data_IF_817928839912
#
_entry.id   IF_817928839912
#
_cell.length_a   1.000
_cell.length_b   1.000
_cell.length_c   1.000
_cell.angle_alpha   90.00
_cell.angle_beta   90.00
_cell.angle_gamma   90.00
#
_symmetry.space_group_name_H-M   'P 1'
#
loop_
_entity.id
_entity.type
_entity.pdbx_description
1 polymer ?
#
# COMPACT_ATOMS: atom_id res chain seq x y z
N UNK A 1 -5.27 23.70 -9.54
CA UNK A 1 -5.91 23.08 -8.81
C UNK A 1 -5.43 21.30 -9.39
N UNK A 2 -5.05 20.42 -8.14
CA UNK A 2 -4.20 19.44 -9.15
C UNK A 2 -5.56 18.69 -8.86
N UNK A 3 -5.31 17.35 -9.82
CA UNK A 3 -6.73 16.54 -9.71
C UNK A 3 -7.53 15.95 -8.93
N UNK A 4 -6.68 15.94 -8.10
CA UNK A 4 -7.36 15.14 -6.86
C UNK A 4 -7.83 16.12 -5.54
N UNK A 5 -7.92 17.62 -6.21
CA UNK A 5 -8.18 18.53 -4.88
C UNK A 5 -9.56 18.21 -4.07
N UNK A 6 -9.09 18.52 -2.77
CA UNK A 6 -10.48 17.97 -2.09
C UNK A 6 -10.33 17.00 -1.53
N UNK A 7 -10.29 16.32 -2.26
CA UNK A 7 -10.01 14.63 -1.40
C UNK A 7 -9.53 14.25 -0.14
N UNK A 8 -10.00 13.50 0.42
CA UNK A 8 -9.37 13.60 1.94
C UNK A 8 -8.59 11.51 1.70
N UNK A 9 -7.72 11.44 2.21
CA UNK A 9 -6.66 10.64 2.46
C UNK A 9 -6.15 9.79 3.66
N UNK A 10 -6.26 8.44 3.60
CA UNK A 10 -5.14 8.14 4.44
C UNK A 10 -4.04 7.50 4.49
N UNK A 11 -3.10 7.07 4.70
CA UNK A 11 -1.80 6.10 4.05
C UNK A 11 -1.15 5.86 5.05
N UNK A 12 -0.97 4.66 5.53
CA UNK A 12 -0.51 3.58 6.22
C UNK A 12 1.16 3.08 5.91
N UNK A 13 1.95 3.34 7.07
CA UNK A 13 3.16 3.00 7.19
C UNK A 13 4.03 4.04 6.29
N UNK A 14 3.61 5.55 6.47
CA UNK A 14 3.90 7.06 6.12
C UNK A 14 5.17 7.74 6.59
N UNK A 15 5.60 7.23 8.47
CA UNK A 15 7.12 7.35 8.56
C UNK A 15 8.42 7.38 7.56
N UNK A 16 8.37 6.67 6.40
CA UNK A 16 9.56 7.06 5.60
C UNK A 16 8.92 5.98 4.02
N UNK A 17 9.67 5.45 3.43
CA UNK A 17 9.87 5.08 2.20
C UNK A 17 8.87 5.58 0.98
N UNK A 18 8.24 4.19 0.81
CA UNK A 18 6.89 4.95 -0.36
C UNK A 18 5.74 5.22 0.31
N UNK A 19 5.49 4.79 1.77
CA UNK A 19 4.32 5.78 2.56
C UNK A 19 4.80 7.35 2.91
N UNK A 20 5.42 7.41 2.98
CA UNK A 20 6.03 8.87 2.78
C UNK A 20 5.89 9.58 0.84
N UNK A 21 6.55 8.86 0.50
CA UNK A 21 6.22 9.44 -1.55
C UNK A 21 4.82 9.57 -1.44
N UNK A 22 3.92 8.39 -1.16
CA UNK A 22 2.87 8.35 -1.47
C UNK A 22 1.72 9.80 -0.66
N UNK A 23 2.07 10.05 0.45
CA UNK A 23 1.84 11.24 1.12
C UNK A 23 2.17 12.61 0.26
N UNK A 24 3.23 12.86 0.75
CA UNK A 24 3.65 13.60 -0.15
C UNK A 24 3.45 14.10 -1.77
N UNK A 25 2.95 13.04 -2.40
CA UNK A 25 2.21 13.01 -4.00
C UNK A 25 0.95 13.45 -3.19
N UNK A 26 -0.29 12.62 -3.16
CA UNK A 26 -1.12 13.44 -2.95
C UNK A 26 -1.45 14.44 -2.23
N UNK A 27 -0.54 15.10 -0.86
CA UNK A 27 -1.00 16.53 -0.78
C UNK A 27 -0.34 17.69 -2.38
N UNK A 28 0.72 16.97 -3.00
CA UNK A 28 0.96 18.12 -4.35
C UNK A 28 -0.11 18.10 -5.03
N UNK A 29 -1.29 17.15 -4.87
CA UNK A 29 -2.55 16.75 -5.99
C UNK A 29 -3.58 17.63 -5.18
N UNK A 30 -3.33 18.15 -3.62
CA UNK A 30 -4.55 18.98 -3.37
C UNK A 30 -5.43 18.34 -2.24
N UNK A 31 -4.73 17.10 -1.67
CA UNK A 31 -5.67 16.52 -1.02
C UNK A 31 -5.10 16.89 0.45
N UNK A 32 -6.26 16.37 1.37
CA UNK A 32 -5.89 16.48 2.73
C UNK A 32 -5.47 15.31 3.16
N UNK A 33 -4.87 14.80 3.93
CA UNK A 33 -3.80 13.56 4.26
C UNK A 33 -3.64 13.25 5.78
N UNK A 34 -4.37 12.10 6.23
CA UNK A 34 -3.64 11.41 7.10
C UNK A 34 -2.49 10.40 7.34
N UNK A 35 -1.67 10.71 7.79
CA UNK A 35 -0.60 9.24 7.74
C UNK A 35 -0.37 8.90 9.25
N UNK A 36 -0.61 7.75 9.45
CA UNK A 36 -0.36 6.71 10.10
C UNK A 36 1.00 5.91 10.20
N UNK A 37 1.94 5.12 11.44
CA UNK A 37 2.55 4.49 11.17
C UNK A 37 2.88 4.01 12.85
N UNK A 38 3.70 3.12 13.25
CA UNK A 38 4.27 2.30 14.61
C UNK A 38 5.63 3.65 14.97
N UNK A 39 6.26 3.74 13.72
CA UNK A 39 7.36 4.60 14.17
C UNK A 39 6.70 6.19 14.27
N UNK A 40 7.17 6.63 15.61
CA UNK A 40 7.21 7.46 16.21
C UNK A 40 7.51 8.77 15.16
N UNK A 41 8.48 8.90 14.17
CA UNK A 41 8.66 9.85 13.40
C UNK A 41 7.74 9.89 12.16
N UNK A 42 7.20 9.51 12.54
CA UNK A 42 5.28 9.99 11.28
C UNK A 42 4.83 11.16 11.69
N UNK A 43 4.99 11.24 12.74
CA UNK A 43 4.56 12.93 13.33
C UNK A 43 5.22 13.93 12.58
N UNK A 44 6.55 13.84 13.36
CA UNK A 44 7.30 14.91 12.35
C UNK A 44 7.50 14.93 10.62
N UNK A 45 7.44 14.11 9.89
CA UNK A 45 6.96 13.69 8.37
C UNK A 45 5.72 14.26 8.44
N UNK A 46 4.75 14.14 8.90
CA UNK A 46 3.13 14.70 8.77
C UNK A 46 3.36 16.21 8.50
N UNK A 47 3.77 16.93 9.93
CA UNK A 47 4.74 18.11 10.18
C UNK A 47 4.93 19.00 9.07
N UNK A 48 6.48 17.98 8.86
CA UNK A 48 6.89 18.77 7.75
C UNK A 48 6.48 18.44 5.71
N UNK A 49 5.61 17.53 6.21
CA UNK A 49 4.64 17.91 4.45
C UNK A 49 3.31 18.27 4.58
N UNK A 50 2.92 18.74 5.88
CA UNK A 50 1.73 19.77 5.80
C UNK A 50 -0.03 17.96 6.21
N UNK A 51 0.45 17.07 6.69
CA UNK A 51 -0.49 15.99 6.90
C UNK A 51 -0.54 16.05 8.45
N UNK A 52 -2.06 15.32 8.92
CA UNK A 52 -2.12 15.22 10.02
C UNK A 52 -1.75 13.61 10.31
N UNK A 53 -0.68 13.65 11.66
CA UNK A 53 0.27 12.08 11.98
C UNK A 53 -0.18 11.25 13.09
N UNK A 54 -0.19 10.01 13.28
CA UNK A 54 -1.05 9.19 14.09
C UNK A 54 0.09 8.36 14.33
N UNK A 55 0.72 7.89 15.71
CA UNK A 55 1.67 7.04 16.20
C UNK A 55 0.52 5.64 16.71
N UNK A 56 0.56 4.32 15.99
CA UNK A 56 0.32 3.19 16.27
C UNK A 56 0.75 2.01 14.79
N UNK A 57 -0.39 1.26 16.13
CA UNK A 57 0.01 -0.58 15.10
C UNK A 57 -1.23 -0.53 14.26
N UNK A 58 -0.98 -1.36 12.56
CA UNK A 58 -2.20 -0.74 11.88
C UNK A 58 -3.02 -2.23 12.23
N UNK A 59 -2.36 -3.29 13.01
CA UNK A 59 -3.02 -4.53 13.51
C UNK A 59 -3.77 -4.40 14.69
N UNK A 60 -3.98 -3.07 15.28
CA UNK A 60 -4.38 -2.97 16.45
C UNK A 60 -5.78 -2.34 16.12
N UNK A 61 -7.34 -2.86 16.42
CA UNK A 61 -8.31 -2.43 16.17
C UNK A 61 -8.51 -1.02 16.70
N UNK A 62 -8.43 -0.60 17.56
CA UNK A 62 -8.66 0.64 18.61
C UNK A 62 -7.89 1.62 18.14
N UNK A 63 -6.44 1.34 17.73
CA UNK A 63 -6.01 2.90 16.74
C UNK A 63 -6.27 3.04 15.74
N UNK A 64 -7.07 1.90 14.85
CA UNK A 64 -7.37 1.95 13.59
C UNK A 64 -8.65 2.68 13.60
N UNK A 65 -9.75 2.29 14.29
CA UNK A 65 -10.65 3.82 15.03
C UNK A 65 -10.31 4.69 15.44
N UNK A 66 -9.65 5.11 15.58
CA UNK A 66 -8.94 5.77 16.32
C UNK A 66 -8.57 6.98 15.42
N UNK A 67 -7.72 6.35 14.02
CA UNK A 67 -7.30 7.49 13.30
C UNK A 67 -8.54 7.72 12.12
N UNK A 68 -9.79 6.80 11.70
CA UNK A 68 -10.71 6.85 10.93
C UNK A 68 -11.50 7.73 11.68
N UNK A 69 -11.70 7.57 12.97
CA UNK A 69 -12.81 8.82 13.27
C UNK A 69 -12.13 9.98 13.52
N UNK A 70 -10.76 10.33 13.90
CA UNK A 70 -10.39 11.48 13.65
C UNK A 70 -9.91 12.00 12.31
N UNK A 71 -9.44 11.62 11.61
CA UNK A 71 -9.71 12.24 10.01
C UNK A 71 -11.40 12.04 9.44
N UNK A 72 -12.02 11.63 9.93
CA UNK A 72 -13.63 12.09 9.94
C UNK A 72 -14.04 13.85 10.87
N UNK A 73 -13.46 13.42 11.71
CA UNK A 73 -14.04 14.11 12.84
C UNK A 73 -13.37 15.71 12.32
N UNK A 74 -12.06 15.93 11.23
CA UNK A 74 -11.75 16.58 10.99
C UNK A 74 -12.15 17.45 9.50
N UNK A 75 -12.73 15.99 8.42
CA UNK A 75 -12.96 16.45 7.24
C UNK A 75 -13.92 16.55 6.76
N UNK A 76 -14.53 15.63 7.66
CA UNK A 76 -16.36 15.07 7.32
C UNK A 76 -16.43 13.75 6.20
N UNK A 77 -15.28 13.05 5.48
CA UNK A 77 -15.41 12.09 4.84
C UNK A 77 -13.65 11.26 4.97
N UNK A 78 -13.81 10.35 4.16
CA UNK A 78 -12.12 9.60 3.61
C UNK A 78 -13.07 9.27 2.47
N UNK A 79 -11.78 9.86 1.19
CA UNK A 79 -12.07 9.51 -0.15
C UNK A 79 -11.16 8.33 -1.31
N UNK A 80 -10.28 8.51 -0.24
CA UNK A 80 -8.72 7.27 -0.34
C UNK A 80 -8.41 6.72 0.79
N UNK A 81 -7.99 5.27 0.46
CA UNK A 81 -7.03 4.50 1.52
C UNK A 81 -5.98 3.94 0.57
N UNK A 82 -5.15 4.37 1.31
CA UNK A 82 -3.68 3.60 0.73
C UNK A 82 -2.97 2.64 1.30
N UNK A 83 -3.47 1.45 1.68
CA UNK A 83 -2.75 0.19 2.59
C UNK A 83 -1.50 0.25 2.39
N UNK A 84 -0.35 0.86 2.71
CA UNK A 84 0.81 0.70 2.10
C UNK A 84 1.77 -0.12 3.53
N UNK A 85 1.20 -0.12 4.66
CA UNK A 85 1.97 -0.55 5.88
C UNK A 85 2.31 -1.91 5.74
N UNK A 86 3.49 -2.34 5.73
CA UNK A 86 3.74 -3.98 5.93
C UNK A 86 5.14 -4.05 6.25
N UNK A 87 5.67 -5.34 6.50
CA UNK A 87 6.86 -6.11 6.64
C UNK A 87 7.35 -7.06 6.26
N UNK A 88 9.20 -7.41 6.18
CA UNK A 88 9.14 -8.19 5.42
C UNK A 88 9.85 -9.11 6.66
N UNK A 89 9.91 -10.56 5.99
CA UNK A 89 10.94 -11.01 6.89
C UNK A 89 11.20 -12.48 5.89
N UNK A 90 12.50 -12.71 6.11
CA UNK A 90 13.12 -13.84 5.48
C UNK A 90 12.34 -15.09 6.22
N UNK A 91 12.08 -16.01 5.57
CA UNK A 91 11.05 -17.33 6.23
C UNK A 91 11.19 -18.59 5.41
N UNK A 92 11.15 -20.02 6.00
CA UNK A 92 11.23 -20.80 4.83
C UNK A 92 10.58 -21.62 5.89
N UNK A 93 11.00 -23.16 5.12
CA UNK A 93 10.01 -24.90 5.66
C UNK A 93 10.77 -24.87 6.76
N UNK A 94 11.99 -24.85 6.53
CA UNK A 94 13.22 -25.01 7.43
C UNK A 94 13.50 -23.99 8.94
N UNK A 95 12.39 -23.14 9.07
CA UNK A 95 12.95 -22.26 10.25
C UNK A 95 12.50 -22.89 11.58
N UNK A 96 12.92 -22.08 12.37
CA UNK A 96 12.47 -22.81 13.90
C UNK A 96 11.10 -22.59 14.05
N UNK A 97 10.76 -23.45 14.67
CA UNK A 97 9.05 -23.31 14.48
C UNK A 97 8.29 -21.91 15.95
N UNK A 98 8.95 -21.95 16.69
CA UNK A 98 8.44 -20.44 17.55
C UNK A 98 8.91 -19.38 17.00
N UNK A 99 10.12 -19.40 16.30
CA UNK A 99 10.55 -17.93 15.36
C UNK A 99 9.13 -17.77 14.48
N UNK A 100 8.97 -19.32 13.78
CA UNK A 100 7.93 -18.99 12.33
C UNK A 100 6.64 -18.71 12.38
N UNK A 101 6.42 -19.07 14.15
CA UNK A 101 4.70 -18.94 14.65
C UNK A 101 4.65 -17.36 15.01
N UNK A 102 5.22 -16.52 15.60
CA UNK A 102 5.86 -15.12 15.94
C UNK A 102 5.73 -14.47 14.78
N UNK A 103 6.46 -14.91 13.95
CA UNK A 103 6.56 -13.92 12.31
C UNK A 103 5.62 -14.33 11.71
N UNK A 104 4.66 -15.27 11.36
CA UNK A 104 3.51 -15.51 10.81
C UNK A 104 2.52 -14.35 11.86
N UNK A 105 2.48 -14.33 12.75
CA UNK A 105 1.05 -13.40 13.37
C UNK A 105 1.67 -11.98 13.29
N UNK A 106 3.07 -11.88 13.03
CA UNK A 106 3.62 -10.39 12.91
C UNK A 106 3.42 -9.89 11.47
N UNK A 107 3.74 -10.61 10.35
CA UNK A 107 3.72 -10.02 8.93
C UNK A 107 1.95 -10.56 8.38
N UNK A 108 1.25 -11.38 8.98
CA UNK A 108 -0.54 -11.10 8.51
C UNK A 108 -0.85 -10.33 9.12
N UNK A 109 -0.30 -10.00 10.55
CA UNK A 109 -1.12 -8.58 11.42
C UNK A 109 -0.47 -7.24 10.86
N UNK A 110 0.73 -7.35 10.05
CA UNK A 110 1.34 -6.02 9.70
C UNK A 110 0.27 -5.42 7.73
N UNK A 111 1.01 -6.81 7.43
CA UNK A 111 0.69 -6.83 6.10
C UNK A 111 -0.75 -7.40 5.15
N UNK A 112 -1.76 -7.65 6.22
CA UNK A 112 -2.96 -8.74 6.18
C UNK A 112 -4.13 -7.68 6.90
N UNK A 113 -3.46 -8.21 8.18
CA UNK A 113 -4.98 -7.79 9.05
C UNK A 113 -5.12 -6.27 9.17
N UNK A 114 -4.04 -5.35 8.97
CA UNK A 114 -3.92 -3.93 9.15
C UNK A 114 -4.75 -3.23 7.71
N UNK A 115 -4.47 -3.98 6.66
CA UNK A 115 -5.16 -3.31 5.49
C UNK A 115 -6.53 -3.82 5.40
N UNK A 116 -7.31 -5.26 6.11
CA UNK A 116 -8.50 -5.40 6.40
C UNK A 116 -9.39 -4.76 7.17
N UNK A 117 -8.50 -4.13 8.41
CA UNK A 117 -9.43 -3.37 9.68
C UNK A 117 -9.35 -2.53 8.34
N UNK A 118 -8.37 -1.24 8.54
CA UNK A 118 -8.28 -0.17 7.55
C UNK A 118 -9.83 0.11 6.47
N UNK A 119 -9.41 -1.13 5.63
CA UNK A 119 -10.61 -1.28 4.37
C UNK A 119 -12.03 -1.32 5.31
N UNK A 120 -12.22 -1.59 6.17
CA UNK A 120 -13.65 -2.52 6.72
C UNK A 120 -13.60 -0.71 7.92
N UNK A 121 -13.10 -0.33 8.23
CA UNK A 121 -13.41 1.12 8.94
C UNK A 121 -13.82 2.47 7.82
N UNK A 122 -12.88 2.44 6.48
CA UNK A 122 -13.57 3.41 6.10
C UNK A 122 -14.37 3.15 5.01
N UNK A 123 -15.05 1.63 4.30
CA UNK A 123 -16.04 1.79 3.41
C UNK A 123 -17.34 1.75 3.83
N UNK A 124 -17.88 1.90 4.85
CA UNK A 124 -19.01 2.55 5.13
C UNK A 124 -19.35 4.23 5.15
N UNK A 125 -18.05 4.53 5.46
CA UNK A 125 -18.04 6.27 5.16
C UNK A 125 -18.15 6.56 3.21
N UNK A 126 -17.36 5.78 2.88
CA UNK A 126 -17.20 5.66 1.39
C UNK A 126 -18.61 5.40 0.96
N UNK A 127 -19.05 4.13 1.23
CA UNK A 127 -20.74 4.09 0.82
C UNK A 127 -21.11 5.09 1.05
N UNK A 128 -21.19 5.86 2.19
CA UNK A 128 -22.29 7.05 2.66
C UNK A 128 -21.58 8.24 1.60
N UNK A 129 -20.52 8.37 1.55
CA UNK A 129 -20.66 9.45 0.82
C UNK A 129 -20.40 9.20 -0.96
N UNK A 130 -20.79 8.23 -1.23
CA UNK A 130 -21.11 7.44 -2.63
C UNK A 130 -19.84 7.17 -3.85
N UNK A 131 -18.60 6.89 -3.27
CA UNK A 131 -17.61 6.54 -3.94
C UNK A 131 -16.45 6.56 -2.84
N UNK A 132 -14.78 5.87 -3.89
CA UNK A 132 -13.75 6.33 -2.98
C UNK A 132 -12.77 5.48 -3.87
N UNK A 133 -11.64 5.12 -3.38
CA UNK A 133 -10.81 4.28 -3.90
C UNK A 133 -9.91 3.78 -2.57
N UNK A 134 -9.66 2.34 -2.57
CA UNK A 134 -8.91 1.53 -1.79
C UNK A 134 -7.61 1.42 -2.44
N UNK A 135 -6.28 1.66 -2.12
CA UNK A 135 -5.50 0.91 -2.49
C UNK A 135 -4.28 -0.04 -2.03
N UNK A 136 -3.91 -0.90 -2.16
CA UNK A 136 -3.35 -1.82 -1.17
C UNK A 136 -2.09 -2.16 -2.28
N UNK A 137 -1.18 -2.23 -1.47
CA UNK A 137 0.51 -2.24 -1.87
C UNK A 137 1.05 -3.89 -1.90
N UNK A 138 0.63 -4.44 -2.94
CA UNK A 138 1.16 -5.58 -2.92
C UNK A 138 2.85 -5.68 -3.64
N UNK A 139 3.25 -7.18 -4.24
CA UNK A 139 4.64 -7.08 -4.77
C UNK A 139 3.83 -7.67 -6.36
N UNK A 140 5.30 -7.52 -7.10
CA UNK A 140 5.43 -8.22 -8.65
C UNK A 140 5.82 -9.90 -7.90
N UNK A 141 5.78 -10.53 -6.98
CA UNK A 141 6.06 -11.68 -6.75
C UNK A 141 4.80 -12.48 -6.35
N UNK A 142 3.27 -11.76 -6.49
CA UNK A 142 2.30 -12.46 -6.50
C UNK A 142 1.30 -12.25 -7.84
N UNK A 143 2.17 -10.80 -8.84
CA UNK A 143 1.88 -10.52 -9.83
C UNK A 143 2.95 -10.61 -11.00
N UNK A 144 3.63 -11.68 -11.48
CA UNK A 144 4.43 -11.89 -12.19
C UNK A 144 4.15 -11.00 -13.60
N UNK A 145 5.13 -10.26 -14.28
CA UNK A 145 4.98 -9.89 -15.44
C UNK A 145 5.35 -10.52 -16.25
N UNK A 146 5.01 -9.93 -17.74
CA UNK A 146 5.02 -10.80 -18.82
C UNK A 146 6.78 -11.32 -19.11
N UNK A 147 7.07 -12.71 -19.49
CA UNK A 147 8.48 -13.53 -19.70
C UNK A 147 8.66 -13.64 -17.85
N UNK A 148 8.17 -13.44 -17.24
CA UNK A 148 8.55 -13.83 -15.49
C UNK A 148 8.21 -14.91 -15.23
N UNK A 149 9.44 -16.39 -15.39
CA UNK A 149 9.07 -17.47 -14.50
C UNK A 149 8.68 -17.67 -13.70
N UNK A 150 6.94 -18.03 -13.26
CA UNK A 150 6.00 -18.39 -12.09
C UNK A 150 6.95 -18.41 -10.82
N UNK A 151 7.88 -19.27 -10.98
CA UNK A 151 8.64 -19.90 -9.99
C UNK A 151 10.00 -19.56 -9.69
N UNK A 152 10.32 -18.56 -9.98
CA UNK A 152 11.75 -18.30 -9.83
C UNK A 152 11.62 -16.73 -8.34
N UNK A 153 10.68 -16.80 -7.86
CA UNK A 153 10.62 -16.50 -6.08
C UNK A 153 12.14 -16.83 -5.91
N UNK A 154 12.98 -16.07 -5.46
CA UNK A 154 13.94 -16.78 -4.32
C UNK A 154 13.33 -16.84 -3.50
N UNK A 155 13.92 -18.40 -2.73
CA UNK A 155 12.98 -19.25 -1.48
C UNK A 155 13.52 -18.33 -0.40
N UNK A 156 12.46 -18.37 0.48
CA UNK A 156 12.74 -18.15 1.35
C UNK A 156 12.09 -16.55 1.97
N UNK A 157 10.25 -16.45 1.02
CA UNK A 157 9.62 -15.33 1.38
C UNK A 157 8.45 -16.31 1.46
N UNK A 158 8.10 -17.38 1.81
CA UNK A 158 7.07 -18.00 1.92
C UNK A 158 5.75 -17.17 2.89
N UNK A 159 6.11 -16.44 4.07
CA UNK A 159 4.85 -15.85 4.54
C UNK A 159 4.49 -14.53 4.75
N UNK A 160 6.15 -13.61 3.72
CA UNK A 160 5.76 -12.41 2.94
C UNK A 160 4.93 -12.54 1.54
N UNK A 161 5.41 -13.90 0.74
CA UNK A 161 4.21 -14.02 -0.45
C UNK A 161 3.24 -14.57 -0.04
N UNK A 162 2.60 -15.30 1.19
CA UNK A 162 1.43 -15.59 1.20
C UNK A 162 0.54 -14.65 1.31
N UNK A 163 1.13 -13.74 2.57
CA UNK A 163 0.51 -12.28 3.03
C UNK A 163 -0.12 -11.43 2.07
N UNK A 164 0.86 -11.27 0.93
CA UNK A 164 0.48 -10.31 -0.40
C UNK A 164 -0.14 -11.03 -0.79
N UNK A 165 -0.25 -12.25 -1.61
CA UNK A 165 -1.47 -13.16 -1.69
C UNK A 165 -3.00 -12.55 -1.48
N UNK A 166 -2.82 -12.57 -0.10
CA UNK A 166 -3.98 -12.60 0.90
C UNK A 166 -4.68 -11.00 0.56
N UNK A 167 -3.74 -10.21 0.42
CA UNK A 167 -4.03 -8.79 -0.02
C UNK A 167 -4.65 -8.73 -1.85
N UNK A 168 -4.57 -9.97 -2.59
CA UNK A 168 -4.88 -10.00 -3.98
C UNK A 168 -6.22 -10.43 -4.05
N UNK A 169 -6.44 -11.66 -2.92
CA UNK A 169 -7.89 -12.37 -2.34
C UNK A 169 -8.71 -10.87 -2.08
N UNK A 170 -8.32 -9.91 -0.59
CA UNK A 170 -9.40 -8.73 -0.73
C UNK A 170 -9.46 -7.78 -1.48
N UNK A 171 -8.71 -7.56 -2.04
CA UNK A 171 -8.57 -6.77 -3.41
C UNK A 171 -10.05 -6.94 -4.47
N UNK A 172 -10.44 -8.66 -5.10
CA UNK A 172 -10.74 -9.11 -5.87
C UNK A 172 -12.22 -9.30 -5.42
N UNK A 173 -12.79 -8.72 -3.94
CA UNK A 173 -13.79 -9.28 -3.44
C UNK A 173 -14.21 -8.24 -2.70
N UNK A 174 -13.27 -7.20 -3.06
CA UNK A 174 -14.10 -5.84 -2.40
C UNK A 174 -14.27 -5.32 -3.77
N UNK A 175 -13.69 -5.11 -4.65
CA UNK A 175 -13.90 -4.55 -5.85
C UNK A 175 -14.97 -4.98 -6.27
N UNK A 176 -15.46 -6.62 -6.07
CA UNK A 176 -16.67 -6.95 -6.84
C UNK A 176 -17.75 -6.36 -5.77
N UNK A 177 -17.93 -6.44 -4.47
CA UNK A 177 -18.55 -6.07 -2.93
C UNK A 177 -18.95 -4.74 -3.24
N UNK A 178 -17.92 -3.72 -3.38
CA UNK A 178 -18.35 -2.19 -3.37
C UNK A 178 -18.36 -1.59 -4.56
N UNK A 179 -18.24 -2.12 -6.14
CA UNK A 179 -18.53 -1.54 -7.01
C UNK A 179 -19.61 -0.76 -7.29
N UNK A 180 -20.65 -1.07 -6.53
CA UNK A 180 -22.08 -0.65 -6.64
C UNK A 180 -22.16 0.34 -5.86
N UNK A 181 -21.44 0.46 -4.84
CA UNK A 181 -21.45 2.08 -4.09
C UNK A 181 -20.20 2.78 -4.99
N UNK A 182 -19.52 2.93 -6.09
CA UNK A 182 -18.56 3.36 -7.12
C UNK A 182 -17.32 3.39 -6.12
N UNK A 183 -17.02 2.18 -5.38
CA UNK A 183 -15.52 2.75 -4.44
C UNK A 183 -14.93 1.42 -5.52
N UNK A 184 -13.85 2.22 -5.83
CA UNK A 184 -13.07 1.39 -6.95
C UNK A 184 -11.87 0.51 -5.47
N UNK A 185 -11.04 -0.90 -5.97
CA UNK A 185 -10.16 -1.34 -4.99
C UNK A 185 -9.38 -2.41 -6.28
N UNK A 186 -7.93 -1.37 -6.08
CA UNK A 186 -6.49 -2.08 -6.88
C UNK A 186 -5.57 -2.52 -5.52
N UNK A 187 -4.62 -3.03 -6.36
CA UNK A 187 -3.22 -3.52 -5.87
C UNK A 187 -2.51 -2.79 -7.08
N UNK A 188 -0.96 -2.06 -5.87
CA UNK A 188 -0.32 -1.98 -7.15
C UNK A 188 0.82 -2.81 -6.34
N UNK A 189 1.31 -3.55 -7.61
CA UNK A 189 2.18 -4.58 -7.51
C UNK A 189 3.56 -4.28 -7.62
N UNK A 190 4.62 -4.13 -6.89
CA UNK A 190 6.14 -3.89 -7.36
C UNK A 190 6.83 -4.23 -6.97
N UNK A 191 7.80 -4.33 -8.26
CA UNK A 191 9.39 -5.01 -7.38
C UNK A 191 10.18 -4.16 -6.66
N UNK A 192 11.25 -4.19 -7.00
CA UNK A 192 12.47 -3.55 -6.40
C UNK A 192 12.08 -2.33 -6.31
N UNK A 193 12.25 -1.50 -5.10
CA UNK A 193 11.90 0.36 -5.25
C UNK A 193 13.28 0.31 -3.74
N UNK A 194 13.73 1.84 -4.36
CA UNK A 194 14.74 2.30 -3.64
C UNK A 194 13.43 2.73 -1.80
N UNK A 195 14.16 1.92 -1.14
CA UNK A 195 13.66 1.83 0.60
C UNK A 195 14.43 1.46 1.36
N UNK A 196 14.21 2.37 2.59
CA UNK A 196 15.45 1.90 3.63
C UNK A 196 14.72 0.14 4.06
N UNK A 197 13.33 -0.34 3.18
CA UNK A 197 13.24 -1.62 3.95
C UNK A 197 13.98 -2.68 2.77
N UNK A 198 14.21 -2.59 1.41
CA UNK A 198 15.03 -3.37 0.91
C UNK A 198 16.41 -2.77 1.05
N UNK A 199 16.96 -1.71 1.15
CA UNK A 199 18.67 -1.44 1.33
C UNK A 199 18.59 -2.51 2.80
N UNK A 200 18.06 -2.52 4.25
CA UNK A 200 17.87 -3.23 4.94
C UNK A 200 18.13 -5.14 4.41
N UNK A 201 17.24 -5.41 3.49
CA UNK A 201 17.50 -6.58 3.44
C UNK A 201 18.25 -7.08 3.04
N UNK A 202 18.84 -6.30 1.67
CA UNK A 202 20.42 -6.86 0.71
C UNK A 202 21.63 -6.35 1.76
N UNK A 203 21.69 -5.33 3.02
CA UNK A 203 22.89 -5.48 3.48
C UNK A 203 23.64 -3.64 2.92
N UNK A 204 24.70 -3.80 3.26
CA UNK A 204 25.60 -2.70 3.04
C UNK A 204 26.23 -2.23 1.85
N UNK A 205 26.13 -3.54 0.76
CA UNK A 205 26.99 -3.53 -0.25
C UNK A 205 25.84 -4.18 -1.48
N UNK A 206 24.81 -3.84 -2.09
CA UNK A 206 23.82 -4.43 -2.80
C UNK A 206 24.87 -4.24 -4.34
N UNK A 207 24.83 -5.34 -5.07
CA UNK A 207 24.74 -5.32 -6.37
C UNK A 207 24.68 -4.05 -6.89
N UNK A 208 25.80 -3.18 -7.29
CA UNK A 208 25.41 -1.71 -8.68
C UNK A 208 24.29 -1.87 -9.58
N UNK A 209 24.72 -2.80 -10.32
CA UNK A 209 23.77 -3.28 -11.34
C UNK A 209 22.45 -3.67 -10.72
N UNK A 210 22.19 -4.10 -10.17
CA UNK A 210 20.69 -4.52 -9.46
C UNK A 210 20.05 -3.18 -9.05
N UNK A 211 20.85 -2.62 -8.25
CA UNK A 211 20.49 -0.94 -7.50
C UNK A 211 20.00 -0.42 -8.68
N UNK A 212 20.88 -0.47 -10.26
CA UNK A 212 20.10 0.60 -11.59
C UNK A 212 18.83 -0.01 -11.98
N UNK A 213 18.38 -1.02 -11.54
CA UNK A 213 17.22 -1.32 -11.58
C UNK A 213 16.19 -0.69 -11.31
N UNK A 214 16.39 -0.59 -9.76
CA UNK A 214 15.18 0.01 -8.46
C UNK A 214 14.62 0.94 -9.13
N UNK A 215 13.43 1.11 -8.79
CA UNK A 215 12.39 2.01 -8.90
C UNK A 215 12.45 3.23 -7.53
N UNK A 216 12.19 4.35 -8.08
CA UNK A 216 12.18 5.39 -6.98
C UNK A 216 10.76 5.61 -6.45
N UNK A 217 10.60 5.89 -5.06
CA UNK A 217 9.55 6.00 -4.54
C UNK A 217 8.46 6.95 -4.86
N UNK A 218 9.19 8.17 -5.53
CA UNK A 218 8.19 8.93 -6.76
C UNK A 218 7.25 8.26 -7.93
N UNK A 219 8.35 8.08 -8.31
CA UNK A 219 7.89 6.96 -9.33
C UNK A 219 6.61 6.39 -9.80
N UNK A 220 7.01 5.07 -8.33
CA UNK A 220 5.32 4.65 -7.78
C UNK A 220 4.37 5.54 -7.32
N UNK A 221 4.62 6.35 -7.01
CA UNK A 221 3.75 7.42 -6.28
C UNK A 221 2.74 7.99 -7.55
N UNK A 222 3.65 8.22 -8.34
CA UNK A 222 3.08 9.11 -9.54
C UNK A 222 2.18 8.17 -10.11
N UNK A 223 2.35 6.84 -9.97
CA UNK A 223 1.33 5.64 -10.93
C UNK A 223 0.09 5.40 -9.36
N UNK A 224 0.57 5.68 -8.30
CA UNK A 224 -0.81 6.04 -7.42
C UNK A 224 -1.88 6.98 -8.17
N UNK A 225 -0.83 8.32 -8.49
CA UNK A 225 -1.73 9.60 -8.40
C UNK A 225 -2.47 9.37 -9.99
N UNK A 226 -1.72 8.16 -11.06
CA UNK A 226 -2.50 8.24 -12.67
C UNK A 226 -3.34 7.66 -12.36
N UNK A 227 -3.74 6.69 -11.18
CA UNK A 227 -4.58 5.59 -11.03
C UNK A 227 -5.88 6.03 -10.53
N UNK A 228 -5.76 7.02 -9.28
CA UNK A 228 -6.37 7.99 -8.85
C UNK A 228 -7.07 8.72 -9.42
N UNK A 229 -6.28 9.18 -10.87
CA UNK A 229 -7.27 10.15 -11.88
C UNK A 229 -8.14 9.69 -13.18
N UNK A 230 -8.14 8.31 -12.98
CA UNK A 230 -8.93 7.41 -13.90
C UNK A 230 -10.16 8.04 -13.11
N UNK A 231 -10.84 8.58 -12.18
CA UNK A 231 -11.99 8.72 -11.69
C UNK A 231 -12.87 7.76 -11.41
N UNK A 232 -14.11 8.18 -11.15
CA UNK A 232 -15.16 6.82 -10.38
C UNK A 232 -15.36 5.96 -11.56
N UNK A 233 -15.20 6.15 -12.53
CA UNK A 233 -15.72 4.72 -13.86
C UNK A 233 -14.28 4.30 -14.47
N UNK A 234 -13.50 4.57 -13.87
CA UNK A 234 -11.92 3.47 -13.95
C UNK A 234 -12.10 2.48 -13.25
N UNK A 235 -10.35 1.68 -13.58
CA UNK A 235 -10.01 -0.09 -13.22
C UNK A 235 -10.57 0.34 -11.69
N UNK A 236 -11.30 -1.27 -11.80
CA UNK A 236 -11.30 -1.97 -9.82
C UNK A 236 -10.98 -3.35 -9.86
N UNK A 237 -10.23 -3.88 -9.08
CA UNK A 237 -10.15 -5.24 -9.27
C UNK A 237 -8.39 -5.86 -10.06
N UNK A 238 -8.02 -4.45 -9.99
CA UNK A 238 -6.68 -4.79 -10.69
C UNK A 238 -5.49 -5.15 -10.06
N UNK A 239 -4.45 -6.21 -10.52
CA UNK A 239 -3.30 -6.26 -9.94
C UNK A 239 -2.52 -5.34 -10.61
N UNK A 240 -1.73 -4.21 -10.34
CA UNK A 240 -0.99 -3.15 -11.68
C UNK A 240 0.26 -3.43 -11.00
N UNK A 241 0.92 -3.95 -12.09
CA UNK A 241 2.17 -4.76 -12.12
C UNK A 241 3.49 -4.13 -12.51
N UNK A 242 4.39 -3.80 -11.58
CA UNK A 242 5.51 -2.56 -11.83
C UNK A 242 6.37 -3.27 -11.72
N UNK A 243 7.74 -3.75 -12.73
CA UNK A 243 8.72 -4.06 -12.54
C UNK A 243 10.14 -3.61 -12.62
N UNK A 244 10.92 -3.81 -11.84
CA UNK A 244 12.53 -3.64 -11.69
C UNK A 244 12.92 -3.65 -13.05
N UNK A 245 13.67 -2.51 -13.03
CA UNK A 245 14.49 -1.78 -14.58
C UNK A 245 13.34 -2.14 -16.28
N UNK A 246 12.00 -1.94 -15.86
CA UNK A 246 11.40 -1.83 -16.50
C UNK A 246 10.99 -0.25 -16.30
N UNK A 247 9.87 0.20 -17.46
CA UNK A 247 9.36 1.71 -16.96
C UNK A 247 8.18 1.58 -16.28
N UNK A 248 8.54 2.74 -15.24
CA UNK A 248 7.02 2.54 -14.34
C UNK A 248 6.25 3.91 -14.24
N UNK A 249 5.68 3.53 -14.98
CA UNK A 249 4.13 3.82 -15.34
C UNK A 249 3.03 3.06 -15.00
N UNK A 250 1.81 3.72 -14.84
CA UNK A 250 0.38 3.26 -15.06
C UNK A 250 0.20 2.06 -16.47
N UNK A 251 0.44 1.11 -16.34
CA UNK A 251 0.03 0.18 -17.71
C UNK A 251 -1.74 0.53 -18.13
N UNK A 252 -1.42 -0.37 -19.20
CA UNK A 252 -3.25 0.16 -19.72
C UNK A 252 -4.04 -0.59 -18.64
N UNK A 253 -5.68 -0.92 -18.44
CA UNK A 253 -6.56 -1.63 -17.57
C UNK A 253 -6.07 -3.09 -18.78
N UNK A 254 -6.33 -4.13 -17.67
CA UNK A 254 -6.24 -5.34 -18.07
C UNK A 254 -7.33 -5.65 -19.17
N UNK A 255 -7.83 -6.67 -19.77
CA UNK A 255 -8.71 -6.46 -20.72
C UNK A 255 -9.70 -7.53 -19.86
N UNK A 256 -10.70 -7.15 -19.59
CA UNK A 256 -11.60 -7.65 -18.90
C UNK A 256 -12.27 -9.01 -19.47
#
# INVERSE_FOLDING_TARGET
>A
MGQLAGRVAIVTGAARGLGRAFAEALIAQGCSVAVTDRDAEVVDVARTIGATGHIGDVADPDHVRAVVDATTDEHGTIDILVNNAGEFVMSGPRDDWERASGDFDRLFGSNTKGAFLFGRAVAPIMIERGGGDIVNISTDHVEPGPGSRRHHGHGGMDLYNASKWALNGLTFDWATTLAKHHIRVNNICMGATDTEMLRGLLGPNPDPEFMATWMQPAQVAQVLIDLLAEGPDGRTGDNIGLYAGAECVLPPPNAQ
#
